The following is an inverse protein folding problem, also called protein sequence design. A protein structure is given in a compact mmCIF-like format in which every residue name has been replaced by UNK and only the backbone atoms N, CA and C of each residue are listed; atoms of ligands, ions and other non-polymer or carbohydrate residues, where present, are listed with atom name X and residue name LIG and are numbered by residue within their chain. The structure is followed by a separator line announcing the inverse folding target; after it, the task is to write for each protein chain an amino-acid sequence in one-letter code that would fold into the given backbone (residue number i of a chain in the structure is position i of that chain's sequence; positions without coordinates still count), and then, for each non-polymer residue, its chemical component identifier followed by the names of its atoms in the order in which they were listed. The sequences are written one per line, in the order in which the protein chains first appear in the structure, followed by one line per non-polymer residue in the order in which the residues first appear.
data_IF_795073231746
#
_entry.id   IF_795073231746
#
_cell.length_a   1.000
_cell.length_b   1.000
_cell.length_c   1.000
_cell.angle_alpha   90.00
_cell.angle_beta   90.00
_cell.angle_gamma   90.00
#
_symmetry.space_group_name_H-M   'P 1'
#
loop_
_entity.id
_entity.type
_entity.pdbx_description
1 polymer ?
#
# COMPACT_ATOMS: atom_id res chain seq x y z
N UNK A 1 20.33 -55.63 36.84
CA UNK A 1 19.51 -54.49 36.69
C UNK A 1 20.42 -53.16 35.98
N UNK A 2 19.88 -52.70 34.79
CA UNK A 2 20.30 -51.55 33.84
C UNK A 2 19.53 -50.82 34.06
N UNK A 3 19.41 -49.91 34.37
CA UNK A 3 18.90 -48.81 34.56
C UNK A 3 18.55 -47.60 32.99
N UNK A 4 17.70 -47.74 32.48
CA UNK A 4 17.36 -47.31 31.36
C UNK A 4 16.77 -45.83 31.76
N UNK A 5 18.07 -44.30 30.75
CA UNK A 5 18.04 -43.40 30.95
C UNK A 5 17.06 -42.91 29.71
N UNK A 6 15.87 -41.96 29.88
CA UNK A 6 14.91 -41.66 29.40
C UNK A 6 15.38 -40.01 29.45
N UNK A 7 15.89 -39.96 28.13
CA UNK A 7 16.22 -38.50 27.94
C UNK A 7 14.81 -37.88 27.19
N UNK A 8 14.50 -36.90 27.45
CA UNK A 8 13.20 -36.13 27.48
C UNK A 8 13.94 -35.26 26.50
N UNK A 9 13.20 -35.10 25.17
CA UNK A 9 13.38 -34.17 24.29
C UNK A 9 12.99 -32.80 24.43
N UNK A 10 13.82 -31.63 24.74
CA UNK A 10 13.36 -30.28 24.69
C UNK A 10 12.42 -30.15 23.35
N UNK A 11 10.98 -30.11 23.66
CA UNK A 11 10.69 -29.20 22.27
C UNK A 11 10.56 -27.95 22.92
N UNK A 12 11.67 -27.18 21.69
CA UNK A 12 11.73 -26.22 21.66
C UNK A 12 10.96 -25.27 21.16
N UNK A 13 10.12 -24.32 21.86
CA UNK A 13 8.55 -23.90 21.63
C UNK A 13 8.96 -22.65 20.26
N UNK A 14 7.90 -23.33 19.46
CA UNK A 14 8.25 -22.68 18.18
C UNK A 14 7.94 -21.02 18.76
N UNK A 15 8.23 -20.00 18.96
CA UNK A 15 7.64 -18.77 19.54
C UNK A 15 7.17 -18.54 17.80
N UNK A 16 5.47 -18.63 18.23
CA UNK A 16 5.22 -18.48 16.76
C UNK A 16 4.72 -16.40 17.29
N UNK A 17 5.97 -16.03 17.29
CA UNK A 17 5.71 -14.33 17.14
C UNK A 17 4.85 -14.41 15.55
N UNK A 18 4.21 -13.22 15.62
CA UNK A 18 2.76 -13.09 14.03
C UNK A 18 4.14 -12.38 13.63
N UNK A 19 4.50 -12.49 12.75
CA UNK A 19 5.60 -12.01 11.87
C UNK A 19 5.06 -10.55 11.18
N UNK A 20 5.37 -9.41 11.23
CA UNK A 20 4.41 -9.02 9.98
C UNK A 20 5.51 -9.48 8.96
N UNK A 21 3.79 -9.91 8.42
CA UNK A 21 4.32 -11.01 7.44
C UNK A 21 4.89 -9.82 5.66
N UNK A 22 3.74 -9.32 5.34
CA UNK A 22 3.55 -8.87 4.31
C UNK A 22 3.88 -7.15 4.49
N UNK A 23 3.80 -6.26 3.33
CA UNK A 23 4.50 -4.80 3.25
C UNK A 23 2.81 -4.10 3.82
N UNK A 24 4.29 -2.69 4.85
CA UNK A 24 3.06 -2.08 5.46
C UNK A 24 3.23 -0.71 5.11
N UNK A 25 3.02 0.64 4.92
CA UNK A 25 3.21 2.12 4.72
C UNK A 25 4.19 2.47 6.07
N UNK A 26 4.71 3.52 6.21
CA UNK A 26 6.06 3.88 7.12
C UNK A 26 5.63 5.15 6.77
N UNK A 27 5.53 5.71 5.50
CA UNK A 27 6.05 7.22 5.31
C UNK A 27 4.95 7.58 4.03
N UNK A 28 4.02 8.38 3.63
CA UNK A 28 3.79 9.24 4.96
C UNK A 28 2.86 8.85 6.10
N UNK A 29 2.86 9.11 7.64
CA UNK A 29 2.60 8.26 8.76
C UNK A 29 1.15 8.03 8.28
N UNK A 30 0.74 6.53 8.37
CA UNK A 30 -0.42 6.33 8.23
C UNK A 30 -1.82 6.74 9.17
N UNK A 31 -2.79 6.17 9.11
CA UNK A 31 -3.67 6.57 9.84
C UNK A 31 -3.48 5.29 11.10
N UNK A 32 -3.91 5.49 12.16
CA UNK A 32 -3.85 4.51 13.23
C UNK A 32 -4.93 2.63 12.79
N UNK A 33 -4.18 1.72 13.33
CA UNK A 33 -4.82 0.58 12.62
C UNK A 33 -4.74 -0.05 13.84
N UNK A 34 -5.80 -0.87 14.27
CA UNK A 34 -5.85 -1.80 15.01
C UNK A 34 -4.38 -3.00 14.85
N UNK A 35 -4.02 -3.63 16.12
CA UNK A 35 -2.47 -4.19 15.97
C UNK A 35 -2.41 -5.26 14.71
N UNK A 36 -3.67 -6.01 13.92
CA UNK A 36 -3.52 -7.00 13.27
C UNK A 36 -3.79 -6.62 12.08
N UNK A 37 -4.23 -5.59 11.41
CA UNK A 37 -4.88 -4.99 10.07
C UNK A 37 -3.45 -4.05 8.97
N UNK A 38 -2.84 -3.63 9.10
CA UNK A 38 -1.75 -2.92 8.38
C UNK A 38 -1.22 -3.68 6.93
N UNK A 39 -0.39 -4.78 7.07
CA UNK A 39 0.23 -5.39 6.58
C UNK A 39 -0.55 -6.26 5.25
N UNK A 40 -1.94 -6.98 6.09
CA UNK A 40 -2.64 -7.90 5.37
C UNK A 40 -3.17 -7.18 4.18
N UNK A 41 -3.54 -8.16 2.65
CA UNK A 41 -4.23 -7.40 1.87
C UNK A 41 -5.61 -6.93 2.05
N UNK A 42 -6.29 -6.52 1.38
CA UNK A 42 -8.18 -6.02 1.15
C UNK A 42 -8.63 -7.18 1.08
N UNK A 43 -9.54 -7.73 1.58
CA UNK A 43 -10.25 -8.52 1.94
C UNK A 43 -11.08 -8.44 0.41
N UNK A 44 -10.99 -10.43 -0.29
CA UNK A 44 -11.50 -10.30 -1.38
C UNK A 44 -12.74 -9.93 -2.13
N UNK A 45 -13.61 -9.43 -0.44
CA UNK A 45 -14.59 -9.22 -0.69
C UNK A 45 -15.19 -7.82 -0.78
N UNK A 46 -13.43 -7.33 -0.57
CA UNK A 46 -13.94 -6.13 -0.54
C UNK A 46 -14.73 -5.17 0.66
N UNK A 47 -14.62 -6.07 1.68
CA UNK A 47 -15.48 -5.16 2.70
C UNK A 47 -14.50 -4.46 3.56
N UNK A 48 -13.57 -4.35 3.43
CA UNK A 48 -12.25 -3.18 4.38
C UNK A 48 -12.11 -2.17 3.53
N UNK A 49 -12.31 -2.16 2.25
CA UNK A 49 -12.16 -1.10 0.94
C UNK A 49 -13.05 0.23 1.33
N UNK A 50 -12.40 1.42 1.56
CA UNK A 50 -11.14 1.78 1.25
C UNK A 50 -10.04 1.58 2.74
N UNK A 51 -8.98 1.63 2.88
CA UNK A 51 -7.55 1.90 3.68
C UNK A 51 -7.89 0.75 4.52
N UNK A 52 -8.32 -0.38 4.34
CA UNK A 52 -8.87 -1.20 5.77
C UNK A 52 -9.45 -0.89 6.87
N UNK A 53 -10.04 0.62 6.40
CA UNK A 53 -10.88 0.56 7.83
C UNK A 53 -12.37 0.28 7.33
N UNK A 54 -12.82 -1.08 7.96
CA UNK A 54 -14.06 -1.40 8.46
C UNK A 54 -15.26 -0.16 8.39
N UNK A 55 -15.73 -0.79 7.35
CA UNK A 55 -17.39 0.31 7.36
C UNK A 55 -18.12 0.06 8.39
N UNK A 56 -18.40 1.78 8.49
CA UNK A 56 -18.40 2.19 10.58
C UNK A 56 -17.83 2.41 11.41
N UNK A 57 -16.78 2.06 10.94
CA UNK A 57 -15.37 2.42 12.10
C UNK A 57 -14.60 3.80 11.59
N UNK A 58 -13.70 4.43 12.44
CA UNK A 58 -13.47 6.00 12.26
C UNK A 58 -12.28 5.69 11.75
N UNK A 59 -11.86 6.50 11.22
CA UNK A 59 -10.00 6.68 10.40
C UNK A 59 -9.67 7.55 11.60
N UNK A 60 -8.91 7.25 12.25
CA UNK A 60 -8.13 7.40 13.71
C UNK A 60 -6.73 8.29 13.11
N UNK A 61 -6.50 9.72 13.10
CA UNK A 61 -4.79 9.90 12.99
C UNK A 61 -4.52 10.35 14.41
N UNK A 62 -3.23 9.12 13.96
CA UNK A 62 -2.02 9.28 14.75
C UNK A 62 -1.20 10.11 14.80
N UNK A 63 -1.19 11.65 15.78
CA UNK A 63 -0.41 12.76 15.95
C UNK A 63 -1.10 13.27 14.89
N UNK A 64 -0.03 14.35 14.14
CA UNK A 64 -0.72 15.05 13.03
C UNK A 64 -0.30 14.27 11.34
N UNK A 65 -1.84 14.79 10.85
CA UNK A 65 -1.29 14.64 9.23
C UNK A 65 0.06 15.47 8.21
N UNK A 66 0.39 14.32 7.85
CA UNK A 66 1.67 14.52 7.52
C UNK A 66 1.49 15.90 6.25
N UNK A 67 2.27 16.76 6.11
CA UNK A 67 2.49 18.15 5.47
C UNK A 67 3.24 17.45 4.20
N UNK A 68 2.54 17.97 3.13
CA UNK A 68 3.25 17.76 1.68
C UNK A 68 2.77 18.77 0.83
N UNK A 69 4.49 19.64 0.81
CA UNK A 69 4.16 21.10 -0.07
C UNK A 69 3.87 20.26 -2.37
N UNK A 70 2.74 21.45 -2.32
CA UNK A 70 2.50 21.43 -4.18
C UNK A 70 3.76 21.33 -4.52
N UNK A 71 4.52 20.57 -5.57
CA UNK A 71 5.50 20.56 -6.33
C UNK A 71 6.88 19.96 -5.73
N UNK A 72 6.80 20.11 -4.57
CA UNK A 72 8.13 19.33 -3.47
C UNK A 72 7.94 17.66 -4.09
N UNK A 73 9.00 17.39 -4.00
CA UNK A 73 9.60 15.95 -3.86
C UNK A 73 9.39 15.41 -2.21
N UNK A 74 8.01 14.23 -2.38
CA UNK A 74 7.60 13.49 -1.34
C UNK A 74 8.33 12.29 -1.29
N UNK A 75 8.81 12.07 -0.27
CA UNK A 75 9.67 10.29 0.34
C UNK A 75 7.82 9.42 0.47
N UNK A 76 8.41 8.17 0.08
CA UNK A 76 7.44 6.97 0.59
C UNK A 76 8.54 5.93 1.02
N UNK A 77 8.15 5.04 1.98
CA UNK A 77 8.65 4.29 2.61
C UNK A 77 7.66 3.34 3.23
N UNK A 78 8.53 2.22 3.16
CA UNK A 78 7.64 0.48 3.63
C UNK A 78 8.52 -0.13 4.41
N UNK A 79 7.66 -0.66 5.78
CA UNK A 79 8.42 -1.76 6.21
C UNK A 79 7.48 -3.37 5.96
N UNK A 80 8.48 -4.24 6.07
CA UNK A 80 7.80 -5.84 5.76
C UNK A 80 8.24 -6.37 5.31
N UNK A 81 8.15 -8.14 5.13
CA UNK A 81 9.32 -8.92 4.55
C UNK A 81 8.61 -9.49 2.97
N UNK A 82 7.41 -10.07 3.60
CA UNK A 82 7.09 -10.93 2.10
C UNK A 82 5.96 -9.62 0.68
N UNK A 83 7.25 -9.20 0.41
CA UNK A 83 7.47 -7.88 -1.06
C UNK A 83 6.75 -8.73 -1.88
N UNK A 84 6.57 -10.12 -2.64
CA UNK A 84 6.40 -10.73 -3.14
C UNK A 84 6.50 -10.64 -4.68
N UNK A 85 8.01 -10.69 -4.76
CA UNK A 85 8.65 -10.74 -5.79
C UNK A 85 8.40 -9.31 -6.82
N UNK A 86 8.10 -8.07 -5.61
CA UNK A 86 7.75 -6.93 -6.19
C UNK A 86 6.28 -6.96 -6.71
N UNK A 87 5.94 -6.29 -7.66
CA UNK A 87 4.58 -6.55 -8.14
C UNK A 87 4.38 -4.14 -8.70
N UNK A 88 3.26 -3.99 -9.00
CA UNK A 88 2.86 -2.44 -9.24
C UNK A 88 2.39 -2.23 -8.21
N UNK A 89 2.36 -0.90 -8.45
CA UNK A 89 1.79 0.61 -7.00
C UNK A 89 1.53 1.54 -7.30
N UNK A 90 0.60 2.20 -7.21
CA UNK A 90 0.00 3.26 -7.30
C UNK A 90 -0.06 4.27 -6.18
N UNK A 91 0.10 5.43 -5.84
CA UNK A 91 -0.46 6.67 -5.19
C UNK A 91 -1.59 7.63 -5.72
N UNK A 92 -2.49 7.53 -5.18
CA UNK A 92 -3.49 8.28 -5.36
C UNK A 92 -3.82 9.26 -4.23
N UNK A 93 -4.68 10.67 -4.80
CA UNK A 93 -5.21 11.43 -3.74
C UNK A 93 -6.90 11.41 -3.61
N UNK A 94 -7.28 11.49 -1.85
CA UNK A 94 -8.93 11.93 -2.47
C UNK A 94 -9.52 13.07 -1.04
N UNK A 95 -9.74 13.86 -1.62
CA UNK A 95 -10.21 15.04 -0.64
C UNK A 95 -10.73 14.42 0.42
N UNK A 96 -10.27 15.31 1.78
CA UNK A 96 -10.54 15.46 3.36
C UNK A 96 -9.44 14.39 4.23
N UNK A 97 -10.05 13.78 5.07
CA UNK A 97 -9.37 12.93 6.07
C UNK A 97 -10.18 11.41 6.48
N UNK A 98 -11.50 11.37 5.75
CA UNK A 98 -12.66 10.55 6.11
C UNK A 98 -12.95 9.41 4.62
N UNK A 99 -12.08 9.45 3.43
CA UNK A 99 -12.36 8.43 2.68
C UNK A 99 -13.79 7.42 2.93
N UNK A 100 -14.56 7.18 1.88
CA UNK A 100 -15.36 6.40 2.20
C UNK A 100 -15.55 5.24 0.47
N UNK A 101 -16.17 4.34 0.28
CA UNK A 101 -16.33 4.05 -0.78
C UNK A 101 -16.50 4.81 -1.91
N UNK A 102 -17.54 5.74 -1.66
CA UNK A 102 -17.78 6.65 -3.08
C UNK A 102 -16.83 7.69 -3.48
N UNK A 103 -15.35 7.64 -2.54
CA UNK A 103 -14.55 8.81 -2.60
C UNK A 103 -13.84 8.83 -4.05
N UNK A 104 -13.62 9.74 -4.17
CA UNK A 104 -13.18 9.65 -5.58
C UNK A 104 -11.33 9.86 -5.89
N UNK A 105 -10.52 8.50 -5.83
CA UNK A 105 -9.14 8.93 -6.21
C UNK A 105 -8.69 9.61 -7.10
N UNK A 106 -8.03 10.16 -7.52
CA UNK A 106 -7.06 10.80 -8.40
C UNK A 106 -5.24 10.37 -8.21
N UNK A 107 -5.20 9.23 -9.42
CA UNK A 107 -3.74 8.81 -9.35
C UNK A 107 -2.86 9.83 -9.73
N UNK A 108 -1.75 9.87 -9.08
CA UNK A 108 -0.65 11.10 -8.88
C UNK A 108 0.41 10.43 -9.39
N UNK A 109 0.89 9.08 -9.52
CA UNK A 109 2.21 8.59 -9.58
C UNK A 109 1.82 7.10 -9.84
N UNK A 110 2.40 6.40 -10.55
CA UNK A 110 2.55 4.76 -10.77
C UNK A 110 3.89 4.09 -10.79
N UNK A 111 4.01 3.12 -10.53
CA UNK A 111 5.16 2.23 -10.37
C UNK A 111 4.90 0.85 -11.43
N UNK A 112 5.29 0.78 -12.02
CA UNK A 112 4.93 -0.47 -12.56
C UNK A 112 6.36 -1.68 -12.97
N UNK A 113 6.32 -2.07 -12.13
CA UNK A 113 6.93 -3.41 -11.60
C UNK A 113 7.87 -2.63 -10.50
N UNK A 114 8.33 -3.62 -9.74
CA UNK A 114 9.61 -3.57 -8.90
C UNK A 114 8.70 -2.60 -7.59
N UNK A 115 7.97 -2.25 -7.12
CA UNK A 115 7.22 -2.03 -6.25
C UNK A 115 6.74 -3.42 -4.76
N UNK A 116 6.73 -2.99 -3.67
CA UNK A 116 7.38 -2.19 -2.80
C UNK A 116 9.36 -3.06 -3.02
N UNK A 117 9.48 -3.33 -3.95
CA UNK A 117 10.93 -4.03 -3.61
C UNK A 117 11.01 -4.16 -5.88
N UNK A 118 12.34 -3.72 -6.00
CA UNK A 118 13.09 -3.89 -7.17
C UNK A 118 13.76 -4.99 -6.88
N UNK A 119 14.28 -5.55 -8.16
CA UNK A 119 15.42 -6.46 -8.67
C UNK A 119 15.53 -7.65 -7.67
N UNK A 120 14.22 -8.59 -7.30
CA UNK A 120 14.10 -9.42 -6.20
C UNK A 120 13.14 -10.71 -6.75
N UNK A 121 13.18 -11.81 -7.21
CA UNK A 121 12.74 -13.19 -7.52
C UNK A 121 11.44 -13.34 -6.30
N UNK A 122 12.15 -12.81 -4.92
CA UNK A 122 10.78 -13.79 -4.35
C UNK A 122 10.52 -12.77 -2.91
N UNK A 123 10.41 -13.22 -1.54
CA UNK A 123 10.52 -12.17 -0.24
C UNK A 123 11.90 -11.51 0.02
N UNK A 124 12.34 -10.82 0.87
CA UNK A 124 13.00 -9.97 1.49
C UNK A 124 14.01 -11.49 1.52
N UNK A 125 15.58 -11.10 1.87
CA UNK A 125 16.46 -12.20 2.76
C UNK A 125 17.01 -11.22 3.63
N UNK A 126 17.52 -11.94 4.66
CA UNK A 126 17.88 -11.43 6.57
C UNK A 126 18.57 -9.82 6.09
N UNK A 127 18.51 -8.93 6.45
CA UNK A 127 18.82 -7.62 6.40
C UNK A 127 18.83 -6.46 5.44
N UNK A 128 17.43 -6.68 4.22
CA UNK A 128 17.10 -6.48 3.02
C UNK A 128 15.73 -5.61 4.00
N UNK A 129 15.43 -4.27 3.10
CA UNK A 129 13.81 -3.47 3.07
C UNK A 129 13.20 -3.35 2.30
N UNK A 130 12.53 -2.80 2.20
CA UNK A 130 11.18 -2.82 1.29
C UNK A 130 12.33 -1.35 0.12
N UNK A 131 12.06 -1.25 -0.84
CA UNK A 131 12.67 0.04 -1.63
C UNK A 131 11.79 1.55 -0.82
N UNK A 132 12.62 2.53 -1.08
CA UNK A 132 12.00 4.03 -1.27
C UNK A 132 11.62 4.38 -2.49
N UNK A 133 10.49 5.04 -2.29
CA UNK A 133 10.31 6.22 -3.99
C UNK A 133 10.06 7.34 -3.13
N UNK A 134 10.08 8.13 -4.24
CA UNK A 134 9.69 9.62 -4.77
C UNK A 134 8.53 9.97 -5.61
N UNK A 135 7.74 10.92 -5.22
CA UNK A 135 6.55 11.51 -6.12
C UNK A 135 6.66 12.99 -5.47
N UNK A 136 5.42 13.10 -6.41
CA UNK A 136 5.19 15.18 -6.19
C UNK A 136 3.65 15.20 -5.99
N UNK A 137 3.11 15.78 -5.32
CA UNK A 137 2.12 16.31 -5.58
C UNK A 137 2.04 17.31 -6.97
N UNK A 138 0.96 17.09 -7.80
CA UNK A 138 0.68 18.08 -9.04
C UNK A 138 0.32 19.55 -8.66
N UNK A 139 0.62 20.89 -9.52
CA UNK A 139 0.40 21.86 -9.17
C UNK A 139 -1.07 22.55 -9.38
N UNK A 140 -1.59 21.61 -9.95
CA UNK A 140 -2.89 21.67 -10.10
C UNK A 140 -3.95 21.42 -8.75
N UNK A 141 -3.00 20.82 -8.10
CA UNK A 141 -4.09 20.36 -6.75
C UNK A 141 -4.15 21.71 -5.68
N UNK A 142 -5.08 21.35 -4.95
CA UNK A 142 -5.82 23.00 -4.22
C UNK A 142 -5.00 22.27 -2.96
N UNK A 143 -4.48 23.48 -1.80
CA UNK A 143 -4.19 23.34 -0.86
C UNK A 143 -5.16 22.60 0.39
N UNK A 144 -5.21 21.93 1.20
CA UNK A 144 -6.45 20.90 2.09
C UNK A 144 -6.01 20.02 2.81
N UNK A 145 -6.97 19.45 2.78
CA UNK A 145 -6.83 18.23 4.33
C UNK A 145 -7.24 16.96 2.99
N UNK A 146 -6.24 15.96 2.61
CA UNK A 146 -6.79 15.13 1.73
C UNK A 146 -5.87 13.61 2.47
N UNK A 147 -6.56 12.35 2.04
CA UNK A 147 -6.30 11.47 2.27
C UNK A 147 -5.19 10.50 1.35
N UNK A 148 -4.14 10.33 1.40
CA UNK A 148 -3.12 9.38 0.28
C UNK A 148 -3.60 8.35 0.27
N UNK A 149 -3.09 7.79 -0.79
CA UNK A 149 -2.86 6.00 -0.68
C UNK A 149 -2.25 5.60 -1.67
N UNK A 150 -1.50 4.34 -0.62
CA UNK A 150 -0.83 3.01 -1.40
C UNK A 150 -1.64 2.00 -2.04
N UNK A 151 -1.36 1.83 -3.27
CA UNK A 151 -2.10 0.12 -3.30
C UNK A 151 -0.91 -0.44 -4.66
N UNK A 152 -1.29 -1.76 -3.76
CA UNK A 152 0.21 -2.06 -4.20
C UNK A 152 -0.61 -4.00 -5.04
N UNK A 153 -0.20 -4.45 -6.14
CA UNK A 153 -1.04 -5.68 -6.89
C UNK A 153 0.30 -6.61 -7.18
N UNK A 154 0.07 -7.65 -5.89
CA UNK A 154 1.52 -8.62 -5.90
C UNK A 154 1.80 -9.39 -7.27
N UNK A 155 3.18 -9.20 -7.35
CA UNK A 155 3.90 -10.18 -8.81
C UNK A 155 3.57 -11.38 -8.34
N UNK A 156 3.65 -11.67 -7.24
CA UNK A 156 3.84 -13.40 -7.47
C UNK A 156 2.98 -13.69 -5.60
N UNK A 157 2.31 -14.78 -5.79
CA UNK A 157 1.99 -15.48 -4.27
C UNK A 157 1.14 -16.92 -4.56
N UNK A 158 0.57 -17.29 -3.37
CA UNK A 158 -0.66 -18.39 -3.86
C UNK A 158 -2.18 -18.08 -4.30
N UNK A 159 -2.05 -16.75 -3.98
CA UNK A 159 -3.44 -16.04 -4.87
C UNK A 159 -3.26 -14.52 -5.38
N UNK A 160 -4.05 -13.89 -6.43
CA UNK A 160 -4.24 -12.37 -6.43
C UNK A 160 -4.32 -11.73 -5.11
N UNK A 161 -3.95 -10.46 -5.00
CA UNK A 161 -3.97 -9.53 -3.46
C UNK A 161 -4.59 -8.29 -4.32
N UNK A 162 -4.81 -7.25 -3.26
CA UNK A 162 -4.52 -6.19 -3.78
C UNK A 162 -4.25 -5.45 -2.26
N UNK A 163 -3.79 -4.72 -2.00
CA UNK A 163 -2.81 -4.02 -0.47
C UNK A 163 -3.40 -2.62 -0.87
N UNK A 164 -3.85 -2.30 0.09
CA UNK A 164 -4.21 -0.31 0.50
C UNK A 164 -4.03 0.18 1.64
N UNK A 165 -2.91 1.22 1.54
CA UNK A 165 -2.74 1.71 2.96
C UNK A 165 -2.52 2.92 2.79
N UNK A 166 -3.40 4.01 3.82
CA UNK A 166 -3.77 4.98 3.50
C UNK A 166 -2.96 6.35 4.53
N UNK A 167 -2.46 7.34 4.17
CA UNK A 167 -2.45 8.40 5.12
C UNK A 167 -2.97 9.72 5.31
N UNK A 168 -3.68 10.24 6.51
CA UNK A 168 -4.15 11.55 6.36
C UNK A 168 -2.50 12.75 5.99
N UNK A 169 -2.96 13.40 5.34
CA UNK A 169 -2.09 14.39 4.81
C UNK A 169 -2.78 15.63 4.62
N UNK A 170 -1.67 16.99 4.42
CA UNK A 170 -2.05 18.41 4.72
C UNK A 170 -1.25 18.90 3.48
N UNK A 171 -2.25 19.10 2.49
CA UNK A 171 -1.74 19.51 0.89
C UNK A 171 -1.09 21.11 1.37
N UNK A 172 -0.27 21.60 1.09
CA UNK A 172 0.36 22.92 1.31
C UNK A 172 0.48 23.73 0.31
N UNK A 173 0.45 25.02 -0.29
CA UNK A 173 1.18 25.60 -1.31
C UNK A 173 2.85 25.09 -1.24
N UNK A 174 3.08 25.00 -2.14
CA UNK A 174 5.16 25.41 -2.69
C UNK A 174 5.55 26.73 -3.13
N UNK A 175 6.39 26.58 -2.24
CA UNK A 175 7.41 27.87 -2.97
C UNK A 175 7.28 27.82 -4.60
N UNK A 176 6.65 28.97 -5.19
CA UNK A 176 6.54 29.30 -6.35
C UNK A 176 6.08 27.92 -7.12
N UNK A 177 4.70 28.22 -7.48
CA UNK A 177 3.81 27.04 -7.45
C UNK A 177 2.84 27.96 -9.10
N UNK A 178 3.32 28.46 -10.12
CA UNK A 178 2.24 28.74 -10.87
C UNK A 178 1.23 27.43 -11.02
N UNK A 179 -0.40 27.74 -10.92
CA UNK A 179 -0.53 26.92 -10.80
C UNK A 179 -1.10 26.48 -12.43
N UNK A 180 -0.95 25.16 -12.86
CA UNK A 180 -1.47 25.10 -14.21
C UNK A 180 -2.79 24.70 -14.57
N UNK A 181 -3.35 24.68 -15.43
CA UNK A 181 -4.43 23.99 -16.20
C UNK A 181 -4.63 22.39 -15.46
N UNK A 182 -5.64 22.77 -15.07
CA UNK A 182 -6.44 21.07 -14.02
C UNK A 182 -6.29 20.13 -15.19
N UNK A 183 -5.43 19.24 -14.55
CA UNK A 183 -5.37 17.85 -15.80
C UNK A 183 -6.15 16.80 -14.83
N UNK A 184 -6.52 16.06 -15.89
CA UNK A 184 -7.20 14.88 -15.76
C UNK A 184 -6.61 13.69 -15.19
N UNK A 185 -6.80 13.66 -14.06
CA UNK A 185 -6.04 12.51 -13.05
C UNK A 185 -7.37 11.08 -13.36
N UNK A 186 -6.29 10.25 -13.87
CA UNK A 186 -7.19 8.49 -13.45
C UNK A 186 -7.49 8.01 -12.55
N UNK A 187 -8.98 7.41 -12.48
CA UNK A 187 -9.40 7.08 -11.10
C UNK A 187 -8.07 5.94 -11.01
N UNK A 188 -8.17 5.28 -9.52
CA UNK A 188 -7.34 4.21 -9.06
C UNK A 188 -8.18 3.13 -9.05
N UNK A 189 -6.89 2.12 -9.80
CA UNK A 189 -7.08 1.16 -10.15
C UNK A 189 -7.36 -0.04 -9.14
N UNK A 190 -8.56 -0.61 -9.27
CA UNK A 190 -8.90 -2.30 -8.23
C UNK A 190 -8.92 -3.09 -9.05
N UNK A 191 -8.64 -4.48 -8.28
CA UNK A 191 -8.66 -5.60 -8.77
C UNK A 191 -8.80 -6.00 -7.07
N UNK A 192 -9.14 -7.78 -7.90
CA UNK A 192 -8.90 -8.47 -6.75
C UNK A 192 -9.75 -8.29 -5.63
N UNK A 193 -10.73 -7.76 -5.17
CA UNK A 193 -11.12 -7.12 -4.20
C UNK A 193 -12.92 -7.63 -4.29
N UNK A 194 -13.43 -8.48 -5.30
CA UNK A 194 -14.75 -9.01 -5.33
C UNK A 194 -15.75 -7.92 -6.09
N UNK A 195 -16.88 -7.72 -5.88
CA UNK A 195 -17.50 -6.25 -6.41
C UNK A 195 -17.19 -5.00 -6.08
N UNK A 196 -16.31 -4.60 -5.05
CA UNK A 196 -15.66 -3.28 -5.13
C UNK A 196 -14.77 -3.51 -6.41
N UNK A 197 -14.32 -4.16 -6.81
CA UNK A 197 -13.48 -4.00 -8.36
C UNK A 197 -14.25 -4.29 -9.57
N UNK A 198 -15.73 -4.58 -9.48
CA UNK A 198 -16.62 -4.94 -10.34
C UNK A 198 -16.20 -6.30 -11.01
N UNK A 199 -15.22 -6.90 -10.38
CA UNK A 199 -14.94 -8.36 -10.17
C UNK A 199 -13.61 -8.66 -11.39
N UNK A 200 -13.11 -7.49 -11.02
CA UNK A 200 -11.21 -7.26 -11.77
C UNK A 200 -10.80 -8.35 -11.82
N UNK A 201 -9.69 -9.10 -11.95
CA UNK A 201 -8.52 -9.73 -11.13
C UNK A 201 -7.34 -9.64 -12.22
N UNK A 202 -6.06 -10.22 -11.41
CA UNK A 202 -5.02 -9.66 -11.56
C UNK A 202 -4.61 -11.64 -12.24
N UNK A 203 -5.29 -12.44 -12.36
CA UNK A 203 -4.92 -13.72 -11.71
C UNK A 203 -4.32 -14.12 -13.17
N UNK A 204 -4.22 -13.60 -14.38
CA UNK A 204 -3.43 -13.78 -15.42
C UNK A 204 -1.51 -13.24 -15.13
N UNK A 205 -1.55 -12.30 -14.71
CA UNK A 205 -0.34 -12.13 -14.40
C UNK A 205 -0.04 -12.52 -13.54
N UNK A 206 -0.55 -13.44 -12.33
CA UNK A 206 -0.54 -13.55 -11.02
C UNK A 206 0.69 -15.28 -11.72
N UNK A 207 -0.47 -15.99 -12.53
CA UNK A 207 -0.41 -17.04 -13.50
C UNK A 207 1.43 -17.14 -14.03
N UNK A 208 1.57 -15.62 -14.76
CA UNK A 208 2.66 -15.50 -15.46
C UNK A 208 4.00 -14.81 -15.13
N UNK A 209 3.37 -14.40 -13.25
CA UNK A 209 4.49 -14.52 -12.67
C UNK A 209 5.23 -12.86 -13.06
N UNK A 210 4.37 -11.92 -13.38
CA UNK A 210 4.63 -10.87 -14.16
C UNK A 210 3.87 -9.74 -13.42
N UNK A 211 4.29 -8.73 -13.24
CA UNK A 211 4.10 -7.18 -12.60
C UNK A 211 2.92 -6.50 -13.87
N UNK A 212 1.95 -6.03 -13.43
CA UNK A 212 0.81 -5.53 -14.19
C UNK A 212 1.23 -4.49 -14.77
N UNK A 213 0.68 -3.97 -15.77
CA UNK A 213 1.03 -2.35 -16.42
C UNK A 213 -0.32 -2.17 -15.77
N UNK A 214 -0.83 -0.69 -15.44
CA UNK A 214 -1.90 -0.48 -15.20
C UNK A 214 -2.31 0.08 -16.92
N UNK A 215 -4.11 0.41 -16.68
CA UNK A 215 -4.43 0.17 -18.08
C UNK A 215 -4.52 1.91 -18.27
N UNK A 216 -4.75 2.76 -16.93
CA UNK A 216 -4.26 4.25 -16.44
C UNK A 216 -3.43 4.65 -15.42
N UNK A 217 -2.02 4.78 -15.82
CA UNK A 217 -0.87 5.04 -15.03
C UNK A 217 -1.24 6.44 -14.70
N UNK A 218 -1.37 7.39 -15.38
CA UNK A 218 -1.31 8.45 -15.22
C UNK A 218 -0.38 9.03 -15.97
N UNK A 219 0.14 10.46 -15.95
CA UNK A 219 1.21 10.92 -16.67
C UNK A 219 2.63 10.79 -15.65
N UNK A 220 3.12 10.45 -14.72
CA UNK A 220 4.32 10.14 -13.92
C UNK A 220 4.18 8.41 -13.64
N UNK A 221 5.02 8.07 -14.41
CA UNK A 221 5.64 6.16 -14.24
C UNK A 221 6.70 6.25 -13.47
#
# INVERSE_FOLDING_TARGET
MAALLFTTPLLAGAESSIHKRHVQLVNPTPYNWDEYGPTNPLNPDGSDYPCKVPQGDAFVINGTATEMAIGEEQSVSFAGWAVHGGGSCQFALTEGHTPTTDSVWKVIHSIEGGCPKANVTGNLEPGQDPDTYTFTIPDDFAPGAYTWAWTWVNRIAGSPEFYMNCAPVTVTDGDDTTKTAETTYPDLFLANIGSASNGCTTSEALYEQVAIAYPYPGNSV
#
